data_IF_240227662198
#
_entry.id   IF_240227662198
#
_cell.length_a   1.000
_cell.length_b   1.000
_cell.length_c   1.000
_cell.angle_alpha   90.00
_cell.angle_beta   90.00
_cell.angle_gamma   90.00
#
_symmetry.space_group_name_H-M   'P 1'
#
loop_
_entity.id
_entity.type
_entity.pdbx_description
1 polymer ?
#
# COMPACT_ATOMS: atom_id res chain seq x y z
N UNK A 1 -9.39 -16.80 1.68
CA UNK A 1 -10.56 -17.18 1.10
C UNK A 1 -11.30 -15.62 1.88
N UNK A 2 -11.29 -15.59 2.78
CA UNK A 2 -11.41 -14.02 3.47
C UNK A 2 -11.02 -12.63 2.61
N UNK A 3 -9.75 -12.49 2.00
CA UNK A 3 -9.08 -11.85 1.56
C UNK A 3 -9.06 -11.64 0.47
N UNK A 4 -9.65 -13.01 -0.72
CA UNK A 4 -10.19 -13.04 -1.83
C UNK A 4 -11.69 -12.87 -2.40
N UNK A 5 -12.59 -13.13 -1.22
CA UNK A 5 -13.66 -12.49 -0.91
C UNK A 5 -13.63 -10.91 -0.99
N UNK A 6 -12.53 -10.09 -0.05
CA UNK A 6 -12.91 -9.08 -0.32
C UNK A 6 -12.25 -8.16 -1.78
N UNK A 7 -11.09 -8.65 -2.09
CA UNK A 7 -10.82 -8.32 -3.29
C UNK A 7 -11.64 -8.23 -4.28
N UNK A 8 -12.92 -9.37 -4.31
CA UNK A 8 -13.66 -9.64 -5.47
C UNK A 8 -14.73 -8.43 -5.01
N UNK A 9 -15.00 -8.50 -3.57
CA UNK A 9 -16.14 -7.39 -3.26
C UNK A 9 -15.99 -5.71 -3.88
N UNK A 10 -14.36 -5.30 -3.81
CA UNK A 10 -13.95 -4.44 -4.16
C UNK A 10 -13.29 -4.09 -6.12
N UNK A 11 -14.10 -5.39 -6.30
CA UNK A 11 -13.51 -5.80 -7.34
C UNK A 11 -12.50 -5.87 -8.58
N UNK A 12 -11.21 -6.35 -7.36
CA UNK A 12 -9.46 -6.05 -8.34
C UNK A 12 -9.98 -7.74 -8.90
N UNK A 13 -10.52 -8.42 -8.13
CA UNK A 13 -10.53 -10.05 -8.81
C UNK A 13 -11.93 -10.33 -9.07
N UNK A 14 -11.94 -10.91 -9.89
CA UNK A 14 -13.49 -11.61 -10.89
C UNK A 14 -13.82 -12.64 -10.29
N UNK A 15 -15.03 -12.90 -10.28
CA UNK A 15 -15.98 -13.90 -9.42
C UNK A 15 -15.16 -15.19 -9.85
N UNK A 16 -15.36 -15.77 -10.84
CA UNK A 16 -14.45 -17.19 -11.79
C UNK A 16 -13.45 -17.33 -10.94
N UNK A 17 -12.33 -16.66 -11.24
CA UNK A 17 -11.01 -16.50 -10.48
C UNK A 17 -11.15 -16.84 -8.81
N UNK A 18 -11.98 -16.15 -8.27
CA UNK A 18 -11.74 -16.02 -6.66
C UNK A 18 -12.42 -17.62 -6.41
N UNK A 19 -13.12 -18.11 -7.53
CA UNK A 19 -13.77 -20.10 -7.38
C UNK A 19 -12.69 -20.84 -6.90
N UNK A 20 -11.28 -20.33 -7.97
CA UNK A 20 -10.16 -20.90 -8.63
C UNK A 20 -9.71 -20.92 -7.43
N UNK A 21 -9.08 -19.73 -6.76
CA UNK A 21 -8.29 -19.59 -5.56
C UNK A 21 -9.19 -20.26 -4.27
N UNK A 22 -10.07 -19.83 -4.33
CA UNK A 22 -10.94 -20.68 -2.72
C UNK A 22 -10.36 -22.06 -2.70
N UNK A 23 -10.48 -22.63 -3.80
CA UNK A 23 -10.69 -24.34 -4.04
C UNK A 23 -8.87 -24.73 -3.83
N UNK A 24 -8.03 -23.70 -4.76
CA UNK A 24 -6.82 -23.88 -4.66
C UNK A 24 -6.52 -23.64 -2.75
N UNK A 25 -6.74 -23.23 -2.55
CA UNK A 25 -6.28 -22.56 -0.50
C UNK A 25 -6.97 -23.56 0.29
N UNK A 26 -8.49 -24.30 -0.42
CA UNK A 26 -8.25 -25.17 0.95
C UNK A 26 -7.81 -26.58 0.88
N UNK A 27 -7.33 -27.24 -0.24
CA UNK A 27 -6.58 -27.96 -1.07
C UNK A 27 -4.82 -27.73 -0.62
N UNK A 28 -4.49 -26.76 -0.81
CA UNK A 28 -3.14 -26.82 0.07
C UNK A 28 -3.12 -26.25 1.84
N UNK A 29 -4.12 -25.93 2.25
CA UNK A 29 -4.54 -26.24 3.50
C UNK A 29 -4.41 -27.49 4.20
N UNK A 30 -5.30 -28.10 3.55
CA UNK A 30 -5.33 -29.52 3.61
C UNK A 30 -3.55 -30.49 3.93
N UNK A 31 -3.32 -30.14 2.36
CA UNK A 31 -2.05 -31.28 2.42
C UNK A 31 -0.88 -30.23 3.06
N UNK A 32 -0.89 -29.37 3.47
CA UNK A 32 0.19 -27.97 4.57
C UNK A 32 -0.29 -28.72 5.53
N UNK A 33 -1.10 -29.25 6.43
CA UNK A 33 -1.34 -29.74 7.70
C UNK A 33 -1.10 -31.09 7.99
N UNK A 34 -1.33 -31.73 7.07
CA UNK A 34 -0.90 -33.15 6.50
C UNK A 34 0.51 -33.79 6.60
N UNK A 35 1.49 -32.72 5.70
CA UNK A 35 2.60 -32.64 5.69
C UNK A 35 3.41 -32.21 7.40
N UNK A 36 2.81 -31.62 7.98
CA UNK A 36 3.48 -30.82 9.44
C UNK A 36 2.67 -31.92 10.25
N UNK A 37 1.65 -32.87 10.06
CA UNK A 37 1.72 -34.23 11.06
C UNK A 37 2.42 -35.55 10.47
N UNK A 38 3.31 -35.63 9.22
CA UNK A 38 3.98 -36.25 8.98
C UNK A 38 5.40 -36.17 9.27
N UNK A 39 5.40 -34.68 9.44
CA UNK A 39 6.57 -33.90 9.72
C UNK A 39 7.52 -34.30 10.87
N UNK A 40 6.52 -33.86 12.06
CA UNK A 40 6.69 -33.36 13.54
C UNK A 40 6.08 -34.32 14.00
N UNK A 41 6.82 -35.06 15.13
CA UNK A 41 7.13 -35.67 15.82
C UNK A 41 5.73 -35.18 17.18
N UNK A 42 4.88 -36.24 18.11
CA UNK A 42 4.05 -36.17 18.41
C UNK A 42 2.73 -35.98 18.43
N UNK A 43 1.49 -36.51 19.14
CA UNK A 43 -0.53 -36.45 18.73
C UNK A 43 -0.94 -35.44 18.77
N UNK A 44 -0.28 -34.70 19.57
CA UNK A 44 -0.69 -33.41 19.91
C UNK A 44 -0.47 -31.86 18.67
N UNK A 45 -2.36 -31.97 18.43
CA UNK A 45 -2.14 -31.31 17.18
C UNK A 45 -1.48 -29.75 17.27
N UNK A 46 -0.50 -29.65 16.74
CA UNK A 46 0.49 -28.16 16.44
C UNK A 46 -0.01 -26.98 16.39
N UNK A 47 -1.06 -27.44 15.07
CA UNK A 47 -1.29 -26.64 13.94
C UNK A 47 -2.93 -25.89 14.11
N UNK A 48 -3.87 -27.06 15.36
CA UNK A 48 -5.57 -26.47 15.74
C UNK A 48 -5.49 -25.18 15.98
N UNK A 49 -6.81 -24.44 15.38
CA UNK A 49 -7.44 -23.61 16.13
C UNK A 49 -8.22 -23.97 16.89
N UNK A 50 -8.08 -23.74 18.50
CA UNK A 50 -9.11 -23.89 19.55
C UNK A 50 -8.68 -22.37 20.09
N UNK A 51 -10.27 -22.66 21.17
CA UNK A 51 -10.62 -21.53 22.17
C UNK A 51 -9.77 -21.69 23.05
N UNK A 52 -8.81 -20.92 23.75
CA UNK A 52 -8.30 -20.74 25.02
C UNK A 52 -9.27 -20.91 26.42
N UNK A 53 -8.78 -22.07 27.80
CA UNK A 53 -9.43 -21.96 28.37
C UNK A 53 -10.33 -20.86 28.95
N UNK A 54 -11.73 -20.13 28.89
CA UNK A 54 -12.07 -19.65 29.67
C UNK A 54 -12.88 -18.28 28.92
N UNK A 55 -12.13 -18.52 27.34
CA UNK A 55 -12.71 -17.83 25.63
C UNK A 55 -14.12 -18.31 25.55
N UNK A 56 -15.18 -17.77 25.69
CA UNK A 56 -16.23 -17.69 24.91
C UNK A 56 -16.23 -17.95 23.42
N UNK A 57 -17.35 -18.68 23.11
CA UNK A 57 -17.44 -19.08 21.47
C UNK A 57 -17.76 -17.29 20.55
N UNK A 58 -18.76 -15.93 21.73
CA UNK A 58 -18.74 -15.11 21.03
C UNK A 58 -17.48 -14.51 21.35
N UNK A 59 -16.96 -14.27 22.47
CA UNK A 59 -15.30 -13.71 22.54
C UNK A 59 -14.41 -13.75 21.25
N UNK A 60 -14.22 -15.39 21.23
CA UNK A 60 -13.68 -15.92 19.90
C UNK A 60 -13.90 -15.56 18.36
N UNK A 61 -15.07 -15.36 18.38
CA UNK A 61 -15.93 -15.03 16.53
C UNK A 61 -15.76 -13.51 16.95
N UNK A 62 -16.15 -12.67 17.71
CA UNK A 62 -15.61 -11.52 17.54
C UNK A 62 -13.58 -11.03 17.70
N UNK A 63 -12.74 -11.70 18.44
CA UNK A 63 -11.73 -11.79 18.23
C UNK A 63 -11.05 -12.25 16.68
N UNK A 64 -11.35 -12.86 15.79
CA UNK A 64 -11.18 -13.50 15.18
C UNK A 64 -11.66 -12.62 13.59
N UNK A 65 -12.53 -11.79 13.73
CA UNK A 65 -13.52 -10.56 13.18
C UNK A 65 -12.26 -9.62 12.95
N UNK A 66 -11.85 -9.22 14.30
CA UNK A 66 -11.28 -8.14 14.44
C UNK A 66 -9.99 -8.12 13.58
N UNK A 67 -9.56 -8.98 13.85
CA UNK A 67 -8.30 -9.58 13.45
C UNK A 67 -8.17 -9.63 11.68
N UNK A 68 -9.30 -9.95 11.60
CA UNK A 68 -9.01 -10.35 9.74
C UNK A 68 -9.37 -8.89 9.16
N UNK A 69 -9.99 -8.40 10.11
CA UNK A 69 -10.62 -6.40 9.80
C UNK A 69 -9.18 -5.94 9.82
N UNK A 70 -8.65 -5.67 9.70
CA UNK A 70 -6.86 -5.30 10.42
C UNK A 70 -6.30 -6.58 9.27
N UNK A 71 -5.98 -7.27 9.09
CA UNK A 71 -5.34 -8.25 7.48
C UNK A 71 -5.77 -7.38 6.57
N UNK A 72 -7.00 -7.21 6.05
CA UNK A 72 -8.06 -7.57 4.88
C UNK A 72 -7.83 -6.30 4.64
N UNK A 73 -7.89 -5.16 6.00
CA UNK A 73 -7.67 -3.59 5.60
C UNK A 73 -6.34 -3.15 5.21
N UNK A 74 -5.20 -3.49 5.79
CA UNK A 74 -4.11 -3.49 5.24
C UNK A 74 -3.80 -4.05 3.76
N UNK A 75 -4.45 -5.54 3.42
CA UNK A 75 -4.12 -5.59 2.08
C UNK A 75 -4.95 -4.50 0.93
N UNK A 76 -5.94 -4.16 0.98
CA UNK A 76 -6.93 -3.46 0.27
C UNK A 76 -5.52 -2.38 0.31
N UNK A 77 -5.70 -1.12 1.57
CA UNK A 77 -4.47 -0.21 1.42
C UNK A 77 -3.50 -0.24 0.62
N UNK A 78 -2.61 -1.41 0.68
CA UNK A 78 -1.12 -1.77 0.16
C UNK A 78 -1.27 -2.07 -0.70
N UNK A 79 -2.37 -3.31 -1.42
CA UNK A 79 -2.40 -3.99 -2.60
C UNK A 79 -3.22 -3.93 -3.45
N UNK A 80 -4.45 -3.31 -3.52
CA UNK A 80 -5.41 -2.73 -4.02
C UNK A 80 -4.80 -0.83 -4.67
N UNK A 81 -4.41 -0.20 -3.82
CA UNK A 81 -3.89 0.98 -4.07
C UNK A 81 -2.53 0.66 -4.89
N UNK A 82 -2.58 0.85 -6.46
CA UNK A 82 -1.26 1.55 -6.46
C UNK A 82 -0.07 2.55 -6.28
N UNK A 83 0.55 2.79 -5.64
CA UNK A 83 0.89 3.94 -5.01
C UNK A 83 2.51 3.36 -4.71
N UNK A 84 3.55 4.30 -4.82
CA UNK A 84 5.09 4.44 -5.03
C UNK A 84 5.77 3.08 -4.02
N UNK A 85 4.65 2.51 -2.90
CA UNK A 85 5.38 1.69 -1.87
C UNK A 85 4.32 0.68 -2.04
N UNK A 86 3.76 0.35 -3.33
CA UNK A 86 3.17 -1.15 -3.64
C UNK A 86 4.08 -2.29 -3.67
N UNK A 87 5.28 -2.28 -3.64
CA UNK A 87 6.25 -3.41 -4.41
C UNK A 87 6.70 -3.75 -2.46
N UNK A 88 6.48 -3.01 -1.23
CA UNK A 88 6.69 -3.27 -0.07
C UNK A 88 5.42 -4.00 0.53
N UNK A 89 3.93 -3.91 -0.29
CA UNK A 89 3.02 -4.40 0.23
C UNK A 89 2.67 -5.79 0.63
N UNK A 90 3.93 -6.91 0.19
CA UNK A 90 4.01 -8.32 1.00
C UNK A 90 4.25 -7.90 2.49
N UNK A 91 5.49 -7.03 2.28
CA UNK A 91 6.49 -7.03 3.77
C UNK A 91 5.25 -6.29 4.64
N UNK A 92 4.37 -5.40 4.15
CA UNK A 92 3.36 -4.60 5.19
C UNK A 92 2.30 -5.52 5.25
N UNK A 93 1.95 -6.33 4.98
CA UNK A 93 1.28 -7.72 4.61
C UNK A 93 1.20 -9.17 5.49
N UNK A 94 2.75 -9.41 5.19
CA UNK A 94 3.15 -10.11 6.58
C UNK A 94 3.43 -9.32 8.31
N UNK A 95 3.41 -8.20 7.99
CA UNK A 95 3.63 -7.54 9.65
C UNK A 95 2.23 -7.71 10.15
N UNK A 96 1.41 -7.09 9.50
CA UNK A 96 -0.30 -7.27 9.67
C UNK A 96 -0.32 -8.44 10.38
N UNK A 97 0.01 -9.63 9.61
CA UNK A 97 -0.49 -10.98 9.50
C UNK A 97 0.09 -11.22 11.05
N UNK A 98 1.50 -10.78 11.43
CA UNK A 98 2.56 -11.20 12.21
C UNK A 98 1.87 -10.56 13.85
N UNK A 99 1.44 -8.93 13.23
CA UNK A 99 0.79 -8.42 14.63
C UNK A 99 -0.33 -9.63 15.19
N UNK A 100 -1.29 -9.35 14.50
CA UNK A 100 -2.48 -10.44 14.54
C UNK A 100 -2.37 -11.78 15.43
N UNK A 101 -1.29 -12.36 14.37
CA UNK A 101 -0.80 -13.85 15.76
C UNK A 101 -0.35 -13.82 17.04
N UNK A 102 0.37 -12.66 17.02
CA UNK A 102 1.17 -12.46 18.60
C UNK A 102 0.18 -12.49 19.55
N UNK A 103 -1.02 -12.23 19.02
CA UNK A 103 -2.46 -11.81 19.80
C UNK A 103 -3.42 -12.89 19.36
N UNK A 104 -3.30 -13.56 18.26
CA UNK A 104 -4.57 -14.53 18.04
C UNK A 104 -4.35 -15.95 18.34
N UNK A 105 -3.27 -16.22 18.44
CA UNK A 105 -2.52 -17.47 18.95
C UNK A 105 -3.24 -17.70 20.05
N UNK A 106 -2.57 -16.94 20.80
CA UNK A 106 -2.88 -17.10 22.36
C UNK A 106 -4.52 -17.31 22.75
N UNK A 107 -5.72 -16.77 22.26
CA UNK A 107 -6.77 -16.52 22.32
C UNK A 107 -7.90 -17.62 21.49
N UNK A 108 -7.50 -17.64 20.41
CA UNK A 108 -8.27 -18.69 19.47
C UNK A 108 -7.78 -19.80 18.53
N UNK A 109 -6.28 -19.54 18.69
CA UNK A 109 -5.30 -20.54 17.87
C UNK A 109 -5.37 -19.71 16.81
N UNK A 110 -5.51 -18.64 16.78
CA UNK A 110 -4.61 -17.59 15.20
C UNK A 110 -5.01 -18.19 13.77
N UNK A 111 -6.62 -18.22 13.91
CA UNK A 111 -7.21 -19.32 12.67
C UNK A 111 -6.82 -17.79 11.41
N UNK A 112 -7.28 -16.92 11.41
CA UNK A 112 -7.79 -15.45 10.87
C UNK A 112 -7.87 -15.91 9.28
N UNK A 113 -8.02 -17.11 8.70
CA UNK A 113 -8.38 -17.57 7.33
C UNK A 113 -9.23 -18.87 7.68
N UNK A 114 -10.48 -19.10 6.86
CA UNK A 114 -10.83 -20.36 6.78
C UNK A 114 -10.38 -21.81 6.57
N UNK A 115 -9.33 -21.49 5.44
CA UNK A 115 -8.82 -22.66 4.90
C UNK A 115 -7.59 -22.89 6.02
N UNK A 116 -7.14 -21.83 6.26
CA UNK A 116 -6.14 -22.65 7.43
C UNK A 116 -6.89 -23.54 8.64
N UNK A 117 -7.77 -23.16 9.04
CA UNK A 117 -8.55 -23.48 10.29
C UNK A 117 -8.99 -24.93 10.29
N UNK A 118 -9.43 -24.61 8.75
CA UNK A 118 -10.59 -25.57 7.37
C UNK A 118 -9.21 -27.43 7.53
N UNK A 119 -7.96 -26.95 7.22
CA UNK A 119 -7.17 -28.07 7.05
C UNK A 119 -6.51 -28.35 7.82
N UNK A 120 -6.58 -27.84 9.15
CA UNK A 120 -5.61 -27.69 10.53
C UNK A 120 -6.85 -28.86 11.26
N UNK A 121 -8.12 -28.84 11.02
CA UNK A 121 -9.02 -29.59 11.87
C UNK A 121 -9.70 -30.71 11.01
N UNK A 122 -9.15 -30.94 9.61
CA UNK A 122 -9.42 -32.26 8.63
C UNK A 122 -8.62 -33.12 9.63
N UNK A 123 -7.41 -32.72 9.85
CA UNK A 123 -6.37 -33.73 10.18
C UNK A 123 -6.24 -34.06 11.97
N UNK A 124 -7.01 -32.93 12.39
CA UNK A 124 -6.95 -32.90 13.84
C UNK A 124 -8.06 -32.77 14.58
N UNK A 125 -8.91 -33.19 13.84
CA UNK A 125 -10.71 -33.30 14.43
C UNK A 125 -11.35 -32.03 14.00
N UNK A 126 -12.47 -32.09 13.96
CA UNK A 126 -13.32 -30.50 14.26
C UNK A 126 -14.51 -30.59 15.71
N UNK A 127 -13.94 -28.86 16.32
CA UNK A 127 -14.60 -28.77 17.28
C UNK A 127 -15.72 -28.00 16.92
N UNK A 128 -17.33 -28.73 17.81
CA UNK A 128 -18.52 -28.15 17.54
C UNK A 128 -18.64 -26.42 16.70
N UNK A 129 -17.61 -25.72 17.49
CA UNK A 129 -17.69 -24.39 17.50
C UNK A 129 -16.58 -23.55 16.48
N UNK A 130 -16.56 -25.03 15.24
CA UNK A 130 -15.21 -24.30 14.21
C UNK A 130 -16.43 -23.75 12.96
N UNK A 131 -17.52 -22.87 13.21
CA UNK A 131 -17.89 -22.40 12.59
C UNK A 131 -17.80 -20.80 12.47
N UNK A 132 -17.13 -20.48 13.91
CA UNK A 132 -16.62 -19.15 14.29
C UNK A 132 -15.27 -18.54 13.30
N UNK A 133 -14.51 -19.83 12.89
CA UNK A 133 -13.69 -19.40 12.15
C UNK A 133 -13.74 -19.34 10.86
N UNK A 134 -15.21 -19.15 9.92
CA UNK A 134 -15.19 -19.16 8.79
C UNK A 134 -16.31 -17.49 8.99
N UNK A 135 -17.17 -17.82 10.08
CA UNK A 135 -18.20 -16.77 10.00
C UNK A 135 -17.06 -15.36 10.48
N UNK A 136 -16.53 -15.26 11.24
CA UNK A 136 -15.53 -14.27 12.07
C UNK A 136 -14.63 -13.73 10.88
N UNK A 137 -13.94 -14.18 10.31
CA UNK A 137 -13.22 -14.07 8.80
C UNK A 137 -14.24 -13.32 8.19
N UNK A 138 -14.92 -13.68 7.80
CA UNK A 138 -16.00 -13.25 6.24
C UNK A 138 -16.90 -11.62 7.00
N UNK A 139 -17.01 -11.78 8.10
CA UNK A 139 -17.30 -10.66 8.48
C UNK A 139 -16.65 -9.46 8.71
N UNK A 140 -15.18 -9.59 8.95
CA UNK A 140 -14.20 -9.22 8.98
C UNK A 140 -13.62 -8.52 7.80
N UNK A 141 -13.84 -9.64 6.60
CA UNK A 141 -13.96 -9.35 5.58
C UNK A 141 -15.03 -8.41 4.68
N UNK A 142 -15.97 -8.25 5.18
CA UNK A 142 -17.22 -7.29 4.82
C UNK A 142 -16.74 -6.06 5.36
N UNK A 143 -16.50 -5.77 6.75
CA UNK A 143 -16.27 -4.81 7.22
C UNK A 143 -15.38 -4.12 6.76
N UNK A 144 -14.13 -4.81 6.25
CA UNK A 144 -12.74 -3.70 5.92
C UNK A 144 -13.19 -3.89 4.55
N UNK A 145 -13.42 -3.89 3.41
CA UNK A 145 -13.84 -3.95 2.16
C UNK A 145 -15.01 -2.48 2.25
N UNK A 146 -15.94 -2.62 2.91
CA UNK A 146 -16.70 -1.58 3.21
C UNK A 146 -16.67 0.00 3.72
N UNK A 147 -15.36 -0.24 4.53
CA UNK A 147 -14.40 0.97 5.11
C UNK A 147 -13.97 1.17 4.31
N UNK A 148 -13.09 0.47 3.52
CA UNK A 148 -12.04 1.14 2.44
C UNK A 148 -13.06 1.65 1.15
N UNK A 149 -14.24 1.20 1.32
CA UNK A 149 -14.96 1.84 0.06
C UNK A 149 -15.39 3.61 0.28
N UNK A 150 -15.99 3.59 1.90
CA UNK A 150 -16.24 4.81 1.93
C UNK A 150 -14.94 5.91 2.66
N UNK A 151 -13.91 5.17 2.24
CA UNK A 151 -12.58 5.99 2.37
C UNK A 151 -12.41 6.35 0.75
N UNK A 152 -12.70 4.97 -0.26
CA UNK A 152 -12.44 5.79 -1.54
C UNK A 152 -13.54 6.96 -1.96
N UNK A 153 -14.94 6.29 -1.18
CA UNK A 153 -15.84 7.36 -1.74
C UNK A 153 -15.28 8.94 -1.08
N UNK A 154 -14.75 9.43 0.22
CA UNK A 154 -14.44 10.49 0.56
C UNK A 154 -13.39 11.00 0.07
N UNK A 155 -12.83 10.62 -0.95
CA UNK A 155 -11.68 11.32 -2.33
C UNK A 155 -10.52 11.45 -1.08
N UNK A 156 -10.25 10.43 -0.58
CA UNK A 156 -8.90 10.36 0.20
C UNK A 156 -7.67 10.58 -1.08
N UNK A 157 -7.90 10.16 -1.93
CA UNK A 157 -7.00 10.23 -2.90
C UNK A 157 -6.03 11.65 -3.18
N UNK A 158 -7.58 13.12 -3.23
CA UNK A 158 -7.31 14.09 -3.13
C UNK A 158 -6.07 14.81 -2.40
N UNK A 159 -6.25 14.59 -1.00
CA UNK A 159 -5.27 14.56 0.26
C UNK A 159 -4.00 14.06 -0.37
N UNK A 160 -3.72 12.99 -0.38
CA UNK A 160 -2.38 12.22 -0.69
C UNK A 160 -1.87 12.20 -1.73
N UNK A 161 -2.57 12.37 -3.37
CA UNK A 161 -2.12 11.97 -4.58
C UNK A 161 -1.09 12.91 -5.04
N UNK A 162 -0.72 13.77 -4.06
CA UNK A 162 0.53 14.27 -4.73
C UNK A 162 1.64 13.33 -4.21
N UNK A 163 1.38 13.05 -3.04
CA UNK A 163 2.66 12.80 -2.52
C UNK A 163 3.16 10.82 -3.50
N UNK A 164 2.07 10.16 -3.62
CA UNK A 164 1.81 9.20 -4.26
C UNK A 164 2.21 8.62 -6.01
N UNK A 165 2.56 9.86 -6.70
CA UNK A 165 2.99 10.02 -8.08
C UNK A 165 4.00 10.07 -8.33
N UNK A 166 4.44 8.36 -8.65
CA UNK A 166 6.00 8.25 -9.60
C UNK A 166 6.78 9.71 -9.74
N UNK A 167 8.00 9.91 -9.84
CA UNK A 167 8.94 11.15 -9.91
C UNK A 167 8.45 11.41 -11.89
N UNK A 168 8.61 9.72 -12.43
CA UNK A 168 8.00 10.49 -13.88
C UNK A 168 6.65 10.49 -13.99
N UNK A 169 5.42 10.21 -13.56
CA UNK A 169 4.06 10.73 -13.37
C UNK A 169 3.95 12.01 -13.15
N UNK A 170 5.14 12.45 -12.51
CA UNK A 170 4.72 13.72 -12.03
C UNK A 170 5.19 14.64 -12.81
N UNK A 171 6.42 14.51 -13.36
CA UNK A 171 6.65 15.19 -14.46
C UNK A 171 6.25 15.10 -15.69
N UNK A 172 5.43 14.15 -16.33
CA UNK A 172 4.64 13.95 -17.46
C UNK A 172 3.04 14.55 -16.75
N UNK A 173 2.71 14.86 -15.46
CA UNK A 173 1.59 16.21 -15.00
C UNK A 173 2.19 16.85 -15.22
N UNK A 174 3.00 17.65 -15.02
CA UNK A 174 3.61 18.24 -15.23
C UNK A 174 3.40 19.25 -16.35
N UNK A 175 4.53 18.60 -17.39
CA UNK A 175 4.37 18.61 -18.75
C UNK A 175 3.17 18.67 -19.45
N UNK A 176 2.05 18.13 -19.12
CA UNK A 176 0.64 18.17 -19.86
C UNK A 176 -0.13 19.05 -19.43
N UNK A 177 0.23 19.80 -17.66
CA UNK A 177 -0.26 21.26 -17.20
C UNK A 177 0.34 22.64 -18.44
N UNK A 178 1.85 22.02 -18.35
CA UNK A 178 2.45 22.96 -19.08
C UNK A 178 2.04 23.18 -20.61
N UNK A 179 1.69 22.21 -21.02
CA UNK A 179 1.20 22.31 -22.79
C UNK A 179 0.08 22.57 -22.77
N UNK A 180 -1.01 22.58 -21.81
CA UNK A 180 -2.23 22.91 -21.70
C UNK A 180 -2.16 24.36 -21.44
N UNK A 181 -1.39 25.01 -20.49
CA UNK A 181 -1.38 26.37 -20.00
C UNK A 181 -1.16 26.98 -21.44
N UNK A 182 0.45 26.35 -22.13
CA UNK A 182 0.42 27.32 -23.35
C UNK A 182 -0.21 27.49 -24.29
N UNK A 183 -1.25 26.18 -24.65
CA UNK A 183 -2.28 26.07 -25.83
C UNK A 183 -3.39 26.93 -25.29
N UNK A 184 -3.67 27.48 -23.82
CA UNK A 184 -4.59 28.54 -23.79
C UNK A 184 -4.05 29.93 -23.88
N UNK A 185 -2.96 30.04 -23.69
CA UNK A 185 -2.22 31.31 -23.63
C UNK A 185 -2.42 31.68 -25.67
N UNK A 186 -1.60 30.46 -26.18
CA UNK A 186 -1.78 30.86 -27.34
C UNK A 186 -3.20 30.77 -28.11
N UNK A 187 -4.55 30.21 -27.70
CA UNK A 187 -5.65 30.93 -27.99
C UNK A 187 -5.94 32.30 -27.83
N UNK A 188 -5.74 32.63 -26.53
CA UNK A 188 -5.85 33.69 -25.77
C UNK A 188 -5.28 34.82 -27.01
N UNK A 189 -3.82 35.11 -26.90
CA UNK A 189 -2.81 36.02 -27.61
C UNK A 189 -3.55 35.41 -29.33
N UNK A 190 -4.40 34.33 -29.75
CA UNK A 190 -4.85 34.64 -31.41
C UNK A 190 -6.49 35.45 -30.76
N UNK A 191 -7.36 35.16 -30.03
CA UNK A 191 -8.22 35.86 -29.85
C UNK A 191 -8.05 37.13 -29.87
N UNK A 192 -7.26 37.85 -29.06
CA UNK A 192 -6.40 39.43 -29.09
C UNK A 192 -6.12 39.51 -30.20
N UNK A 193 -5.20 39.01 -31.23
CA UNK A 193 -5.24 39.29 -32.82
C UNK A 193 -6.63 39.88 -33.69
N UNK A 194 -7.53 39.17 -33.28
CA UNK A 194 -8.49 39.27 -34.24
C UNK A 194 -9.64 40.60 -33.47
N UNK A 195 -9.12 40.79 -32.45
CA UNK A 195 -9.58 42.02 -31.75
C UNK A 195 -9.27 43.07 -32.31
N UNK A 196 -7.69 42.78 -32.36
CA UNK A 196 -6.77 44.10 -32.76
C UNK A 196 -7.10 44.51 -34.23
N UNK A 197 -7.20 43.57 -35.09
CA UNK A 197 -7.27 43.66 -36.47
C UNK A 197 -8.81 44.10 -36.59
N UNK A 198 -9.88 44.26 -35.86
CA UNK A 198 -11.17 44.59 -35.80
C UNK A 198 -10.89 46.13 -35.65
N UNK A 199 -10.06 46.66 -34.93
CA UNK A 199 -10.13 47.86 -34.50
C UNK A 199 -9.55 49.30 -35.43
N UNK A 200 -8.28 48.30 -36.21
CA UNK A 200 -8.05 48.87 -37.37
C UNK A 200 -8.53 49.39 -39.07
N UNK A 201 -10.00 48.87 -38.86
CA UNK A 201 -10.55 48.91 -39.93
C UNK A 201 -11.65 50.10 -39.50
N UNK A 202 -11.81 50.38 -38.45
CA UNK A 202 -12.64 51.67 -38.43
C UNK A 202 -11.80 53.33 -38.54
N UNK A 203 -11.12 53.73 -39.30
CA UNK A 203 -10.33 54.81 -39.29
C UNK A 203 -10.14 55.18 -40.39
N UNK A 204 -10.21 54.72 -41.46
CA UNK A 204 -10.17 54.77 -42.88
C UNK A 204 -11.35 55.41 -43.75
N UNK A 205 -12.20 56.69 -43.41
CA UNK A 205 -13.27 56.82 -43.96
C UNK A 205 -13.23 58.24 -43.83
N UNK A 206 -12.30 59.53 -44.05
CA UNK A 206 -12.31 60.70 -44.37
C UNK A 206 -10.87 61.21 -44.82
N UNK A 207 -10.89 61.70 -46.16
CA UNK A 207 -10.15 63.38 -46.43
C UNK A 207 -9.36 63.24 -47.79
N UNK A 208 -10.64 63.78 -48.59
CA UNK A 208 -9.67 63.72 -49.96
C UNK A 208 -9.66 65.42 -50.18
N UNK A 209 -8.65 65.66 -50.87
CA UNK A 209 -8.02 66.43 -51.42
C UNK A 209 -7.35 68.03 -50.20
N UNK A 210 -6.25 67.88 -51.02
CA UNK A 210 -4.99 69.06 -51.62
C UNK A 210 -3.56 68.99 -52.36
N UNK A 211 -3.75 69.17 -52.87
CA UNK A 211 -2.96 69.72 -53.99
C UNK A 211 -0.90 69.52 -53.53
N UNK A 212 -0.26 69.02 -54.66
CA UNK A 212 0.64 69.46 -55.28
C UNK A 212 2.27 70.19 -55.30
N UNK A 213 2.71 70.41 -55.44
CA UNK A 213 4.56 70.99 -54.83
C UNK A 213 5.15 70.40 -53.75
N UNK A 214 6.25 69.98 -53.68
CA UNK A 214 7.40 70.33 -53.93
C UNK A 214 8.32 69.78 -54.12
N UNK A 215 9.70 69.82 -54.44
CA UNK A 215 11.00 69.11 -54.80
C UNK A 215 11.80 68.94 -53.46
N UNK A 216 12.57 67.63 -53.89
CA UNK A 216 13.57 67.50 -52.60
C UNK A 216 14.53 66.06 -52.95
N UNK A 217 15.63 66.78 -53.43
CA UNK A 217 16.87 65.13 -53.46
C UNK A 217 17.19 65.02 -52.32
N UNK A 218 18.17 63.50 -52.64
CA UNK A 218 18.32 62.85 -51.65
C UNK A 218 18.33 61.19 -51.53
N UNK A 219 19.57 60.34 -52.55
CA UNK A 219 19.95 59.47 -52.52
C UNK A 219 20.44 59.19 -50.90
N UNK A 220 19.91 58.14 -50.13
CA UNK A 220 21.11 56.62 -50.91
C UNK A 220 20.83 55.14 -49.96
N UNK A 221 21.64 54.14 -51.06
CA UNK A 221 22.01 53.38 -50.51
C UNK A 221 21.67 51.90 -50.29
N UNK A 222 21.43 51.17 -50.68
CA UNK A 222 22.07 49.47 -50.24
C UNK A 222 21.82 49.12 -48.86
N UNK A 223 21.02 47.99 -49.08
CA UNK A 223 20.61 46.72 -48.38
C UNK A 223 21.86 46.31 -47.13
N UNK A 224 21.42 46.47 -45.70
CA UNK A 224 22.54 45.93 -45.10
C UNK A 224 22.73 43.94 -45.05
N UNK A 225 23.67 43.24 -44.77
CA UNK A 225 23.86 41.94 -44.98
C UNK A 225 23.10 41.17 -44.26
N UNK A 226 22.74 39.86 -43.98
CA UNK A 226 22.56 38.73 -43.40
C UNK A 226 23.64 38.35 -42.32
N UNK A 227 23.59 38.94 -41.11
CA UNK A 227 24.87 38.03 -40.28
C UNK A 227 24.54 37.01 -39.37
N UNK A 228 24.87 35.75 -39.77
CA UNK A 228 24.92 34.38 -39.00
C UNK A 228 25.58 34.78 -37.20
N UNK A 229 24.33 34.34 -36.59
CA UNK A 229 24.69 34.14 -35.21
C UNK A 229 25.94 32.98 -34.80
N UNK A 230 26.71 33.34 -33.86
CA UNK A 230 27.75 32.56 -34.19
C UNK A 230 27.52 30.92 -33.21
N UNK A 231 27.99 29.99 -33.55
CA UNK A 231 27.63 28.48 -32.97
C UNK A 231 28.23 28.45 -31.33
N UNK A 232 27.21 28.44 -30.48
CA UNK A 232 27.45 27.98 -29.19
C UNK A 232 27.98 26.63 -28.92
N UNK A 233 29.49 26.68 -28.25
CA UNK A 233 30.06 25.20 -28.19
C UNK A 233 29.06 24.14 -27.25
N UNK A 234 28.71 22.67 -27.58
CA UNK A 234 28.11 22.40 -26.41
C UNK A 234 29.34 22.02 -25.56
N UNK A 235 29.34 22.47 -24.37
CA UNK A 235 30.47 22.00 -23.05
C UNK A 235 29.81 20.45 -22.22
N UNK A 236 30.10 19.47 -22.12
CA UNK A 236 29.70 18.78 -21.31
C UNK A 236 30.94 18.76 -19.95
N UNK A 237 29.79 19.21 -19.01
CA UNK A 237 31.05 18.61 -17.39
C UNK A 237 31.22 17.21 -17.66
N UNK A 238 32.60 17.17 -17.40
CA UNK A 238 33.05 16.14 -17.39
C UNK A 238 33.76 16.16 -15.96
N UNK A 239 32.99 16.20 -14.34
CA UNK A 239 33.66 15.84 -13.34
C UNK A 239 33.79 14.30 -12.45
N UNK A 240 34.58 13.78 -12.64
CA UNK A 240 34.44 12.32 -11.82
C UNK A 240 34.35 12.71 -10.32
N UNK A 241 33.77 12.94 -9.50
CA UNK A 241 33.66 12.82 -7.99
C UNK A 241 32.51 11.26 -7.95
N UNK A 242 34.12 10.42 -7.77
CA UNK A 242 33.68 9.58 -6.58
C UNK A 242 32.73 8.87 -5.61
N UNK A 243 31.64 8.03 -5.77
CA UNK A 243 30.62 7.71 -4.66
C UNK A 243 31.61 7.26 -3.65
N UNK A 244 31.48 8.47 -2.51
CA UNK A 244 31.52 7.87 -1.09
C UNK A 244 30.57 7.08 -0.50
N UNK A 245 30.02 6.41 -0.75
CA UNK A 245 29.05 5.28 0.36
C UNK A 245 30.58 4.98 0.80
N UNK A 246 29.70 5.77 2.46
CA UNK A 246 30.17 4.69 4.09
C UNK A 246 30.25 6.40 5.11
N UNK A 247 29.68 6.97 4.96
CA UNK A 247 29.67 8.12 5.76
C UNK A 247 28.64 8.05 6.76
N UNK A 248 27.26 8.00 6.15
CA UNK A 248 25.76 8.09 6.75
C UNK A 248 25.16 7.11 7.48
N UNK A 249 25.98 6.11 7.73
CA UNK A 249 25.56 4.87 8.81
C UNK A 249 26.09 5.38 9.94
N UNK A 250 27.17 5.92 10.31
CA UNK A 250 27.25 6.42 12.14
C UNK A 250 26.46 7.29 12.09
N UNK A 251 26.03 7.72 11.53
CA UNK A 251 25.17 9.32 12.00
C UNK A 251 23.85 8.73 12.41
N UNK A 252 23.25 7.20 12.11
CA UNK A 252 22.07 7.16 12.66
C UNK A 252 21.93 6.32 13.89
N UNK A 253 23.30 5.69 14.47
CA UNK A 253 23.45 4.97 15.46
C UNK A 253 23.97 5.71 16.91
N UNK A 254 23.88 7.21 16.95
CA UNK A 254 24.08 8.07 18.37
C UNK A 254 22.73 8.78 18.45
N UNK A 255 21.80 8.37 17.99
CA UNK A 255 20.59 9.38 18.14
C UNK A 255 19.38 8.07 19.14
N UNK A 256 20.30 7.25 19.74
CA UNK A 256 19.48 6.67 20.57
C UNK A 256 20.12 6.64 21.80
N UNK A 257 20.45 7.93 22.35
CA UNK A 257 20.99 7.66 23.63
C UNK A 257 20.85 9.18 24.52
N UNK A 258 19.44 9.59 24.59
CA UNK A 258 18.63 10.67 25.16
C UNK A 258 17.62 10.27 25.19
N UNK A 259 17.16 9.75 26.27
CA UNK A 259 15.58 10.00 26.40
C UNK A 259 15.68 8.81 27.50
N UNK A 260 16.12 9.24 29.09
CA UNK A 260 15.70 8.27 30.29
C UNK A 260 13.99 7.88 30.82
N UNK A 261 13.55 6.46 30.20
CA UNK A 261 12.44 6.02 30.49
C UNK A 261 12.91 4.81 31.78
N UNK A 262 13.03 5.26 32.86
CA UNK A 262 13.10 3.85 33.79
C UNK A 262 11.82 3.20 33.80
N UNK A 263 11.70 2.08 33.05
CA UNK A 263 10.78 1.63 33.14
C UNK A 263 11.74 0.25 34.44
N UNK A 264 10.33 -0.09 35.39
CA UNK A 264 10.69 -0.64 36.70
C UNK A 264 10.19 -1.75 36.34
N UNK A 265 12.00 -2.89 36.03
CA UNK A 265 11.33 -4.14 36.67
C UNK A 265 10.46 -4.95 37.66
N UNK A 266 9.23 -5.11 37.70
CA UNK A 266 9.18 -6.26 38.22
C UNK A 266 7.70 -6.96 37.25
N UNK A 267 8.03 -8.35 37.89
CA UNK A 267 6.91 -9.82 37.58
C UNK A 267 6.55 -9.98 36.10
N UNK A 268 6.91 -10.22 34.94
CA UNK A 268 6.52 -11.26 34.61
C UNK A 268 7.59 -12.47 34.74
N UNK A 269 8.46 -13.21 34.80
CA UNK A 269 9.44 -14.09 35.12
C UNK A 269 9.08 -15.12 36.32
N UNK A 270 8.50 -14.71 37.36
CA UNK A 270 7.11 -15.93 38.14
C UNK A 270 6.31 -16.58 37.31
N UNK A 271 5.46 -15.87 36.74
CA UNK A 271 4.43 -16.45 35.90
C UNK A 271 4.71 -17.45 35.08
N UNK A 272 6.02 -17.70 34.49
CA UNK A 272 6.17 -18.33 33.34
C UNK A 272 7.39 -19.63 34.15
N UNK A 273 7.78 -19.37 35.29
CA UNK A 273 8.75 -20.42 35.80
C UNK A 273 7.28 -21.33 36.60
N UNK A 274 6.24 -20.82 36.92
CA UNK A 274 5.29 -21.33 37.64
C UNK A 274 4.16 -22.31 36.63
N UNK A 275 4.49 -21.72 35.32
CA UNK A 275 3.69 -22.24 34.55
C UNK A 275 5.07 -23.81 33.78
N UNK A 276 6.32 -23.23 33.77
CA UNK A 276 6.70 -24.34 33.46
C UNK A 276 7.39 -25.31 34.37
N UNK A 277 7.20 -25.32 35.78
CA UNK A 277 7.27 -25.95 36.72
C UNK A 277 5.77 -27.20 36.79
N UNK A 278 5.35 -26.59 36.68
CA UNK A 278 3.97 -27.25 36.33
C UNK A 278 3.73 -28.25 35.42
N UNK A 279 4.23 -27.94 34.05
CA UNK A 279 4.48 -28.42 32.77
C UNK A 279 5.36 -29.95 33.62
N UNK A 280 6.09 -29.38 33.55
CA UNK A 280 7.43 -30.81 34.21
C UNK A 280 6.59 -31.55 35.41
N UNK A 281 6.01 -31.33 35.84
CA UNK A 281 5.70 -32.01 37.11
C UNK A 281 4.33 -32.96 36.30
N UNK A 282 3.60 -32.40 35.77
CA UNK A 282 2.38 -33.27 34.85
C UNK A 282 2.95 -34.03 34.14
N UNK A 283 3.96 -33.91 33.32
CA UNK A 283 4.77 -35.06 32.28
C UNK A 283 5.66 -35.87 33.32
N UNK A 284 6.01 -35.71 34.62
CA UNK A 284 6.74 -36.63 35.49
C UNK A 284 5.48 -37.27 36.04
N UNK A 285 4.64 -37.09 36.54
CA UNK A 285 3.12 -37.60 37.05
C UNK A 285 2.57 -38.92 35.68
N UNK A 286 2.36 -38.33 34.53
CA UNK A 286 2.39 -38.72 33.67
C UNK A 286 2.96 -40.28 32.97
N UNK A 287 4.54 -39.60 33.06
CA UNK A 287 5.39 -41.03 33.12
C UNK A 287 5.02 -41.81 34.35
N UNK A 288 4.71 -41.79 35.60
CA UNK A 288 4.86 -42.27 36.88
C UNK A 288 3.74 -43.29 36.21
N UNK A 289 2.60 -42.54 36.00
CA UNK A 289 1.66 -43.73 35.50
C UNK A 289 1.50 -44.64 34.26
N UNK A 290 2.58 -44.55 33.57
CA UNK A 290 3.07 -45.72 32.46
C UNK A 290 3.82 -46.76 33.07
N UNK A 291 5.04 -46.59 34.03
CA UNK A 291 5.54 -47.69 34.38
C UNK A 291 4.40 -48.55 35.30
N UNK A 292 4.77 -49.92 34.94
CA UNK A 292 3.97 -51.75 35.51
C UNK A 292 4.36 -51.39 37.16
#
# INVERSE_FOLDING_TARGET
MQVTIALCLVGVVGPVRSIFIFIAQVVASIAAAAAVRGLLPGDTVLFSCALAPGTSIAQGLFLEMFFTIELVFTILMLAAEKTKVTFVAPVGIGLSLFVAELMGVAWTGGALNPARAFGAEVIGGFRGYHWIYWLGPLMGAVLAAGFYKVIKFLNYEQVNGEQDLSAEEKQLKDEKKARKKEERRRKQNFAGLFQTGRMHHHHHANTRNATVNDAGDGRPNSAPPYTEPPAQQQTWPHSASTIRENEDFSRFAEMGSQDGIVITREQPAEQYRLSGERYVQDANAQNRAKTP
#
